data_IF_844344801348
#
_entry.id   IF_844344801348
#
_cell.length_a   1.000
_cell.length_b   1.000
_cell.length_c   1.000
_cell.angle_alpha   90.00
_cell.angle_beta   90.00
_cell.angle_gamma   90.00
#
_symmetry.space_group_name_H-M   'P 1'
#
loop_
_entity.id
_entity.type
_entity.pdbx_description
1 polymer ?
#
# COMPACT_ATOMS: atom_id res chain seq x y z
N UNK A 1 -28.09 -3.69 8.87
CA UNK A 1 -27.59 -2.93 8.20
C UNK A 1 -26.34 -2.18 8.20
N UNK A 2 -25.80 -1.61 7.68
CA UNK A 2 -24.10 -0.77 8.22
C UNK A 2 -24.15 0.72 7.39
N UNK A 3 -23.85 1.64 8.42
CA UNK A 3 -23.58 2.91 7.91
C UNK A 3 -22.44 2.61 6.82
N UNK A 4 -22.21 3.61 6.30
CA UNK A 4 -20.97 4.27 5.18
C UNK A 4 -20.09 4.49 6.04
N UNK A 5 -18.69 3.66 5.35
CA UNK A 5 -17.93 4.40 6.26
C UNK A 5 -17.06 5.62 5.25
N UNK A 6 -16.16 6.47 5.50
CA UNK A 6 -15.13 7.06 5.02
C UNK A 6 -13.82 6.37 5.20
N UNK A 7 -13.46 5.55 3.87
CA UNK A 7 -11.73 4.89 4.02
C UNK A 7 -10.70 6.51 2.87
N UNK A 8 -9.66 6.34 3.74
CA UNK A 8 -8.83 6.96 2.57
C UNK A 8 -7.97 5.58 2.09
N UNK A 9 -7.51 6.20 1.09
CA UNK A 9 -6.63 5.21 0.48
C UNK A 9 -5.50 5.80 -0.69
N UNK A 10 -4.59 4.96 -0.56
CA UNK A 10 -3.57 5.27 -1.78
C UNK A 10 -3.41 4.22 -2.29
N UNK A 11 -2.68 4.21 -3.99
CA UNK A 11 -2.39 3.19 -4.73
C UNK A 11 -0.76 2.76 -4.38
N UNK A 12 -0.68 1.38 -4.11
CA UNK A 12 0.89 1.31 -4.09
C UNK A 12 1.23 0.71 -5.43
N UNK A 13 2.30 1.51 -5.75
CA UNK A 13 3.06 1.78 -6.82
C UNK A 13 4.26 1.28 -7.20
N UNK A 14 5.05 0.94 -8.27
CA UNK A 14 6.27 0.22 -8.25
C UNK A 14 6.76 1.07 -9.61
N UNK A 15 7.92 1.29 -9.06
CA UNK A 15 8.37 2.61 -10.54
C UNK A 15 9.89 2.03 -10.51
N UNK A 16 10.03 1.17 -11.08
CA UNK A 16 11.65 0.21 -11.94
C UNK A 16 13.17 1.53 -12.36
N UNK A 17 12.03 2.41 -12.85
CA UNK A 17 13.25 3.64 -12.98
C UNK A 17 12.62 4.88 -12.13
N UNK A 18 13.25 5.60 -11.68
CA UNK A 18 12.69 7.09 -10.56
C UNK A 18 12.78 7.82 -12.13
N UNK A 19 13.78 8.20 -12.66
CA UNK A 19 13.92 8.80 -13.69
C UNK A 19 12.75 9.02 -14.98
N UNK A 20 12.48 8.14 -14.72
CA UNK A 20 11.29 7.82 -16.06
C UNK A 20 10.04 8.27 -15.43
N UNK A 21 9.58 8.14 -14.54
CA UNK A 21 8.77 8.16 -14.07
C UNK A 21 7.31 7.13 -14.15
N UNK A 22 7.93 6.20 -15.23
CA UNK A 22 7.07 4.70 -15.19
C UNK A 22 6.60 4.20 -14.11
N UNK A 23 5.30 3.76 -14.19
CA UNK A 23 5.07 2.77 -12.87
C UNK A 23 4.18 1.80 -13.39
N UNK A 24 3.75 0.81 -12.35
CA UNK A 24 2.79 0.05 -12.39
C UNK A 24 1.96 -0.16 -10.57
N UNK A 25 0.95 -0.48 -10.96
CA UNK A 25 0.04 -0.44 -9.64
C UNK A 25 0.36 -1.79 -9.12
N UNK A 26 0.44 -1.73 -7.70
CA UNK A 26 0.98 -3.23 -7.20
C UNK A 26 -0.11 -3.50 -5.69
N UNK A 27 -0.89 -2.32 -5.41
CA UNK A 27 -1.92 -2.66 -4.62
C UNK A 27 -2.36 -1.58 -4.19
N UNK A 28 -2.45 -1.77 -3.10
CA UNK A 28 -3.65 -0.53 -2.27
C UNK A 28 -3.36 -0.66 -0.69
N UNK A 29 -3.44 0.46 -0.37
CA UNK A 29 -3.62 0.49 1.57
C UNK A 29 -4.90 1.48 1.66
N UNK A 30 -5.71 0.67 2.80
CA UNK A 30 -6.96 1.27 3.29
C UNK A 30 -6.56 1.58 4.72
N UNK A 31 -7.56 2.97 5.18
CA UNK A 31 -7.40 3.01 6.42
C UNK A 31 -8.73 3.67 6.26
N UNK A 32 -9.39 3.76 8.25
CA UNK A 32 -10.62 3.86 8.51
C UNK A 32 -10.10 4.61 9.58
N UNK A 33 -10.59 5.98 10.15
CA UNK A 33 -10.00 6.71 11.24
C UNK A 33 -11.07 6.12 12.28
N UNK A 34 -12.22 6.04 12.16
CA UNK A 34 -13.16 5.63 13.10
C UNK A 34 -12.77 4.16 13.17
N UNK A 35 -12.64 3.35 12.99
CA UNK A 35 -12.31 2.28 13.38
C UNK A 35 -11.18 1.67 13.84
N UNK A 36 -9.53 2.37 13.32
CA UNK A 36 -8.46 2.23 13.43
C UNK A 36 -8.00 1.53 12.48
N UNK A 37 -8.84 0.86 11.28
CA UNK A 37 -8.67 -0.09 10.20
C UNK A 37 -7.08 0.35 9.52
N UNK A 38 -6.63 -0.37 9.18
CA UNK A 38 -5.39 0.08 8.55
C UNK A 38 -4.71 -1.27 8.08
N UNK A 39 -4.93 -1.57 6.28
CA UNK A 39 -4.32 -2.85 5.68
C UNK A 39 -4.24 -2.44 4.47
N UNK A 40 -3.24 -3.78 4.00
CA UNK A 40 -2.41 -3.60 2.29
C UNK A 40 -2.90 -4.56 2.01
N UNK A 41 -3.50 -4.31 0.72
CA UNK A 41 -3.51 -5.53 -0.31
C UNK A 41 -2.69 -5.84 -1.44
N UNK A 42 -1.78 -6.97 -1.57
CA UNK A 42 -0.63 -6.35 -2.78
C UNK A 42 -0.99 -7.31 -3.56
N UNK A 43 -0.78 -7.06 -5.16
CA UNK A 43 -0.88 -7.56 -6.14
C UNK A 43 0.23 -7.27 -7.20
N UNK A 44 1.42 -7.69 -7.13
CA UNK A 44 2.61 -7.82 -7.89
C UNK A 44 2.39 -8.38 -9.12
N UNK A 45 2.44 -7.99 -10.53
CA UNK A 45 2.64 -8.51 -12.06
C UNK A 45 4.00 -8.33 -12.28
N UNK A 46 4.23 -9.87 -11.88
CA UNK A 46 6.16 -9.73 -11.96
C UNK A 46 6.57 -9.86 -13.83
N UNK A 47 5.69 -10.12 -14.49
CA UNK A 47 5.60 -10.34 -15.93
C UNK A 47 5.81 -8.68 -16.19
N UNK A 48 4.84 -8.26 -15.99
CA UNK A 48 4.74 -6.67 -16.34
C UNK A 48 5.90 -5.45 -15.72
N UNK A 49 5.97 -5.92 -14.44
CA UNK A 49 7.43 -5.48 -13.95
C UNK A 49 8.72 -5.58 -15.15
N UNK A 50 8.54 -6.96 -15.46
CA UNK A 50 9.92 -7.49 -16.08
C UNK A 50 10.05 -7.22 -17.53
N UNK A 51 8.60 -7.04 -18.58
CA UNK A 51 8.31 -5.85 -19.55
C UNK A 51 8.98 -4.61 -19.26
N UNK A 52 8.46 -4.13 -18.35
CA UNK A 52 8.91 -2.62 -18.39
C UNK A 52 10.16 -2.24 -18.16
N UNK A 53 11.02 -3.15 -17.34
CA UNK A 53 12.42 -3.34 -17.04
C UNK A 53 13.03 -4.69 -16.93
N UNK A 54 13.73 -4.99 -17.79
CA UNK A 54 14.57 -6.26 -17.29
C UNK A 54 15.30 -6.61 -16.50
N UNK A 55 15.74 -5.55 -16.01
CA UNK A 55 16.61 -5.61 -15.08
C UNK A 55 16.40 -5.33 -13.67
N UNK A 56 15.11 -5.52 -13.54
CA UNK A 56 14.02 -4.98 -12.35
C UNK A 56 14.60 -6.35 -11.05
N UNK A 57 15.12 -5.61 -10.09
CA UNK A 57 15.32 -6.44 -8.75
C UNK A 57 13.86 -7.14 -8.06
N UNK A 58 13.59 -8.47 -8.61
CA UNK A 58 12.00 -8.70 -8.21
C UNK A 58 12.16 -9.06 -6.80
N UNK A 59 13.08 -9.84 -6.21
CA UNK A 59 13.52 -10.07 -4.72
C UNK A 59 13.17 -9.03 -3.69
N UNK A 60 14.05 -8.04 -4.12
CA UNK A 60 13.89 -6.48 -3.69
C UNK A 60 12.77 -5.81 -3.57
N UNK A 61 11.80 -5.97 -4.40
CA UNK A 61 10.30 -5.19 -4.88
C UNK A 61 9.70 -6.10 -3.99
N UNK A 62 9.24 -7.43 -3.95
CA UNK A 62 8.44 -8.48 -3.01
C UNK A 62 9.39 -8.26 -2.08
N UNK A 63 10.28 -8.05 -1.19
CA UNK A 63 10.36 -7.85 0.53
C UNK A 63 10.08 -5.96 1.29
N UNK A 64 10.25 -5.16 0.08
CA UNK A 64 9.48 -3.61 0.39
C UNK A 64 7.96 -4.01 0.11
N UNK A 65 7.34 -4.68 -0.80
CA UNK A 65 5.74 -5.29 -0.57
C UNK A 65 4.97 -5.24 0.34
N UNK A 66 6.28 -6.56 0.62
CA UNK A 66 5.76 -7.42 1.93
C UNK A 66 5.68 -6.62 3.60
N UNK A 67 6.59 -5.81 3.35
CA UNK A 67 7.06 -4.88 4.75
C UNK A 67 5.74 -3.51 4.95
N UNK A 68 5.53 -3.35 3.26
CA UNK A 68 4.36 -2.66 3.68
C UNK A 68 3.12 -2.81 4.46
N UNK A 69 2.94 -4.35 4.21
CA UNK A 69 1.71 -5.24 4.73
C UNK A 69 1.53 -5.22 6.15
N UNK A 70 3.42 -5.77 6.44
CA UNK A 70 3.35 -6.11 7.92
C UNK A 70 3.30 -4.92 8.83
N UNK A 71 4.03 -3.88 8.26
CA UNK A 71 3.65 -2.33 9.27
C UNK A 71 2.16 -1.98 9.00
N UNK A 72 1.45 -2.63 8.02
CA UNK A 72 0.01 -2.40 8.25
C UNK A 72 -0.74 -2.89 9.15
N UNK A 73 -0.36 -4.22 9.42
CA UNK A 73 -0.73 -5.01 10.47
C UNK A 73 -0.25 -4.84 11.73
N UNK A 74 1.15 -4.13 12.18
CA UNK A 74 2.04 -3.45 13.02
C UNK A 74 2.23 -5.11 13.90
N UNK A 75 3.29 -5.47 12.66
CA UNK A 75 4.12 -6.51 12.82
C UNK A 75 5.36 -5.38 13.94
N UNK A 76 5.85 -5.95 15.17
CA UNK A 76 6.84 -6.36 15.78
C UNK A 76 8.28 -6.15 15.11
N UNK A 77 8.44 -7.55 14.42
CA UNK A 77 9.47 -8.16 14.07
C UNK A 77 9.78 -6.96 12.44
N UNK A 78 8.77 -6.03 12.31
CA UNK A 78 9.08 -5.10 10.93
C UNK A 78 9.69 -4.01 11.36
N UNK A 79 10.32 -3.39 12.85
CA UNK A 79 11.45 -2.45 12.91
C UNK A 79 10.33 -1.64 13.83
N UNK A 80 10.72 -0.29 14.08
CA UNK A 80 9.74 0.63 14.89
C UNK A 80 8.60 1.67 14.38
N UNK A 81 8.61 1.50 12.56
CA UNK A 81 7.81 2.42 11.96
C UNK A 81 6.02 1.50 12.57
N UNK A 82 6.41 -0.24 12.97
CA UNK A 82 5.61 -0.87 13.03
C UNK A 82 4.57 -0.80 14.36
N UNK A 83 5.45 -0.20 15.47
CA UNK A 83 5.48 0.03 16.83
C UNK A 83 4.01 1.48 16.34
N UNK A 84 3.94 2.07 15.75
CA UNK A 84 3.71 3.42 15.58
C UNK A 84 1.82 3.36 15.76
N UNK A 85 1.22 4.42 16.34
CA UNK A 85 -0.25 4.28 15.90
C UNK A 85 -0.52 4.20 14.87
N UNK A 86 -1.85 3.11 14.57
CA UNK A 86 -1.95 3.26 13.05
C UNK A 86 -2.33 4.27 12.02
N UNK A 87 -2.55 5.45 12.52
CA UNK A 87 -2.58 6.86 11.89
C UNK A 87 -1.41 7.41 11.13
N UNK A 88 -0.17 7.41 12.37
CA UNK A 88 1.29 7.61 11.94
C UNK A 88 2.08 6.65 11.14
N UNK A 89 1.12 5.56 11.00
CA UNK A 89 1.96 4.04 10.47
C UNK A 89 1.42 4.29 8.98
N UNK A 90 -0.26 4.95 8.51
CA UNK A 90 -0.72 5.70 7.48
C UNK A 90 0.56 6.64 6.86
N UNK A 91 0.55 7.40 7.47
CA UNK A 91 1.29 8.79 6.85
C UNK A 91 2.57 8.60 6.39
N UNK A 92 2.86 7.54 6.87
CA UNK A 92 4.65 7.19 7.14
C UNK A 92 4.47 6.30 5.62
N UNK A 93 3.56 5.34 5.59
CA UNK A 93 3.54 4.53 4.09
C UNK A 93 3.25 5.35 3.07
N UNK A 94 2.32 6.28 3.27
CA UNK A 94 1.66 7.28 2.10
C UNK A 94 2.62 8.49 1.82
N UNK A 95 3.54 8.89 2.75
CA UNK A 95 4.51 9.97 2.73
C UNK A 95 5.39 10.13 1.04
N UNK A 96 4.92 11.26 0.48
CA UNK A 96 5.99 11.88 -0.67
C UNK A 96 7.21 10.85 -0.59
N UNK A 97 8.06 10.61 -1.93
CA UNK A 97 9.16 9.93 -1.81
C UNK A 97 9.75 9.46 -3.30
N UNK A 98 10.91 9.83 -3.52
CA UNK A 98 11.72 8.99 -4.74
C UNK A 98 12.27 7.95 -4.58
N UNK A 99 11.38 7.18 -4.52
CA UNK A 99 11.71 5.55 -4.50
C UNK A 99 11.48 4.83 -5.64
N UNK A 100 11.90 3.16 -5.20
CA UNK A 100 10.91 2.21 -6.28
C UNK A 100 9.67 1.87 -6.07
N UNK A 101 9.57 1.68 -4.64
CA UNK A 101 8.09 2.03 -4.36
C UNK A 101 7.49 3.46 -3.64
N UNK A 102 6.34 3.71 -4.58
CA UNK A 102 5.68 4.83 -4.25
C UNK A 102 4.10 4.61 -4.08
N UNK A 103 3.48 5.34 -2.86
CA UNK A 103 2.20 5.62 -3.57
C UNK A 103 1.72 6.48 -4.07
N UNK A 104 0.47 6.63 -4.73
CA UNK A 104 -0.55 7.98 -5.13
C UNK A 104 -0.85 8.58 -4.06
N UNK A 105 -1.51 9.95 -4.33
CA UNK A 105 -1.94 10.69 -3.22
C UNK A 105 -3.26 10.25 -2.37
N UNK A 106 -3.61 10.44 -1.64
CA UNK A 106 -4.06 9.84 -0.59
C UNK A 106 -5.79 10.06 -1.08
N UNK A 107 -6.58 9.57 -1.32
CA UNK A 107 -7.72 9.77 -1.41
C UNK A 107 -8.86 9.09 -0.43
N UNK A 108 -9.87 10.25 -0.52
CA UNK A 108 -11.36 9.54 0.73
C UNK A 108 -12.20 8.64 -0.81
N UNK A 109 -12.63 7.95 -0.01
CA UNK A 109 -13.89 6.86 -0.54
C UNK A 109 -14.77 6.97 0.57
N UNK A 110 -16.02 6.91 0.26
CA UNK A 110 -17.50 6.15 1.23
C UNK A 110 -17.61 4.93 0.58
N UNK A 111 -17.52 4.11 1.89
CA UNK A 111 -17.33 2.87 1.67
C UNK A 111 -18.77 1.82 2.39
N UNK A 112 -19.66 0.97 2.24
CA UNK A 112 -19.74 0.09 2.65
C UNK A 112 -18.97 -1.34 2.61
N UNK A 113 -18.70 -1.57 4.06
CA UNK A 113 -18.01 -2.40 4.45
C UNK A 113 -18.61 -3.83 4.73
N UNK A 114 -19.25 -4.85 4.83
CA UNK A 114 -19.35 -5.97 5.61
C UNK A 114 -18.86 -6.89 5.73
N UNK A 115 -17.73 -6.93 4.34
CA UNK A 115 -16.58 -8.07 4.57
C UNK A 115 -15.48 -7.09 4.28
N UNK A 116 -14.62 -7.39 5.15
CA UNK A 116 -13.40 -6.78 4.83
C UNK A 116 -12.13 -7.50 3.43
N UNK A 117 -12.37 -8.60 3.28
CA UNK A 117 -11.71 -9.11 2.71
C UNK A 117 -12.28 -8.47 0.98
N UNK A 118 -13.47 -8.66 0.63
CA UNK A 118 -13.82 -8.12 -0.90
C UNK A 118 -13.45 -6.36 -1.20
N UNK A 119 -13.04 -6.03 0.05
CA UNK A 119 -12.39 -4.35 0.23
C UNK A 119 -11.03 -4.28 -0.49
N UNK A 120 -10.14 -5.73 -0.54
CA UNK A 120 -8.91 -5.74 -1.18
C UNK A 120 -8.38 -5.82 -2.72
N UNK A 121 -10.11 -6.54 -3.31
CA UNK A 121 -10.27 -6.45 -5.01
C UNK A 121 -10.55 -5.02 -5.77
N UNK A 122 -9.71 -3.75 -5.78
CA UNK A 122 -9.98 -2.42 -5.82
C UNK A 122 -9.17 -2.41 -7.55
#
# INVERSE_FOLDING_TARGET
>A
MHAPEVYDYAIVRVVPRVEREEFINAGVILSCQRTGFLQAAIALDEARLLAMDPHADIDTVRRHLAAIVAICAGDEGCGPIARLPYRQRFHWLTAKRSAIIQTSPVHLSLIHISEPTRQAEI
#
